data_IF_425112689370
#
_entry.id   IF_425112689370
#
_cell.length_a   1.000
_cell.length_b   1.000
_cell.length_c   1.000
_cell.angle_alpha   90.00
_cell.angle_beta   90.00
_cell.angle_gamma   90.00
#
_symmetry.space_group_name_H-M   'P 1'
#
loop_
_entity.id
_entity.type
_entity.pdbx_description
1 polymer ?
#
# COMPACT_ATOMS: atom_id res chain seq x y z
N UNK A 1 -24.75 56.70 -33.38
CA UNK A 1 -24.66 56.80 -32.22
C UNK A 1 -24.50 55.31 -31.31
N UNK A 2 -24.28 54.66 -31.78
CA UNK A 2 -24.28 52.93 -30.81
C UNK A 2 -23.84 53.21 -29.57
N UNK A 3 -25.09 53.02 -28.59
CA UNK A 3 -24.94 52.80 -27.02
C UNK A 3 -24.47 51.27 -26.35
N UNK A 4 -23.69 51.08 -25.94
CA UNK A 4 -23.42 49.82 -24.79
C UNK A 4 -24.01 49.16 -24.54
N UNK A 5 -23.67 47.95 -25.43
CA UNK A 5 -23.77 46.47 -24.65
C UNK A 5 -23.03 46.41 -22.96
N UNK A 6 -23.72 45.44 -22.12
CA UNK A 6 -23.88 45.38 -20.91
C UNK A 6 -23.43 44.12 -20.98
N UNK A 7 -21.65 43.48 -20.81
CA UNK A 7 -20.65 42.47 -21.06
C UNK A 7 -20.94 42.05 -19.98
N UNK A 8 -21.78 40.25 -19.42
CA UNK A 8 -21.50 39.95 -18.13
C UNK A 8 -20.39 39.40 -18.51
N UNK A 9 -19.37 40.48 -17.14
CA UNK A 9 -18.00 39.38 -16.84
C UNK A 9 -18.71 38.08 -16.38
N UNK A 10 -18.80 37.19 -16.78
CA UNK A 10 -17.96 36.40 -16.26
C UNK A 10 -16.84 35.74 -15.87
N UNK A 11 -16.41 35.92 -14.49
CA UNK A 11 -14.90 35.41 -14.18
C UNK A 11 -14.78 33.97 -14.47
N UNK A 12 -14.58 33.50 -15.20
CA UNK A 12 -14.01 32.07 -14.84
C UNK A 12 -12.34 32.09 -13.92
N UNK A 13 -13.09 32.36 -12.76
CA UNK A 13 -12.10 31.57 -11.90
C UNK A 13 -12.00 29.81 -11.89
N UNK A 14 -10.97 29.99 -13.02
CA UNK A 14 -10.21 28.66 -12.77
C UNK A 14 -9.89 27.67 -11.66
N UNK A 15 -10.58 27.39 -10.98
CA UNK A 15 -10.30 26.57 -10.08
C UNK A 15 -9.81 24.98 -10.54
N UNK A 16 -8.69 25.86 -10.48
CA UNK A 16 -7.79 24.23 -10.51
C UNK A 16 -7.85 23.31 -9.51
N UNK A 17 -8.66 22.62 -9.65
CA UNK A 17 -8.68 21.59 -8.36
C UNK A 17 -7.77 20.81 -8.61
N UNK A 18 -6.79 20.77 -7.92
CA UNK A 18 -5.35 19.86 -7.81
C UNK A 18 -6.49 18.70 -7.50
N UNK A 19 -7.34 18.19 -7.64
CA UNK A 19 -7.24 16.67 -7.08
C UNK A 19 -5.88 15.61 -6.97
N UNK A 20 -5.72 16.14 -5.51
CA UNK A 20 -4.49 15.14 -4.68
C UNK A 20 -5.31 13.56 -4.79
N UNK A 21 -5.69 13.30 -6.36
CA UNK A 21 -6.09 11.79 -6.02
C UNK A 21 -5.12 10.89 -4.91
N UNK A 22 -5.36 10.52 -3.77
CA UNK A 22 -4.31 9.85 -2.21
C UNK A 22 -3.98 8.44 -3.46
N UNK A 23 -3.10 7.79 -3.01
CA UNK A 23 -2.60 6.75 -3.17
C UNK A 23 -3.45 5.24 -2.81
N UNK A 24 -4.74 5.98 -1.89
CA UNK A 24 -5.97 4.83 -1.68
C UNK A 24 -6.48 3.94 -2.03
N UNK A 25 -6.64 4.32 -3.69
CA UNK A 25 -6.95 3.39 -4.72
C UNK A 25 -6.35 1.98 -4.59
N UNK A 26 -5.17 2.17 -4.92
CA UNK A 26 -4.11 1.22 -5.80
C UNK A 26 -3.69 0.25 -4.33
N UNK A 27 -3.67 0.75 -3.02
CA UNK A 27 -3.31 0.40 -2.19
C UNK A 27 -4.97 -0.70 -1.49
N UNK A 28 -5.89 -0.48 -2.11
CA UNK A 28 -6.56 -1.00 -1.42
C UNK A 28 -6.82 -1.93 -2.80
N UNK A 29 -6.91 -2.23 -3.66
CA UNK A 29 -6.60 -3.23 -5.02
C UNK A 29 -5.55 -4.21 -4.91
N UNK A 30 -3.96 -3.94 -4.27
CA UNK A 30 -3.39 -4.83 -3.73
C UNK A 30 -3.22 -5.36 -2.71
N UNK A 31 -3.97 -4.48 -1.67
CA UNK A 31 -4.72 -5.56 -0.56
C UNK A 31 -5.55 -6.48 -0.84
N UNK A 32 -6.81 -6.26 -1.89
CA UNK A 32 -7.83 -7.00 -2.46
C UNK A 32 -7.10 -8.55 -2.98
N UNK A 33 -6.20 -8.50 -4.13
CA UNK A 33 -5.63 -9.17 -4.42
C UNK A 33 -5.10 -10.14 -3.54
N UNK A 34 -4.64 -9.38 -2.23
CA UNK A 34 -3.59 -10.01 -1.19
C UNK A 34 -4.75 -11.21 -0.88
N UNK A 35 -5.97 -10.25 -0.24
CA UNK A 35 -7.18 -11.37 0.36
C UNK A 35 -7.76 -12.10 -0.39
N UNK A 36 -7.75 -12.42 -1.78
CA UNK A 36 -8.08 -13.56 -3.10
C UNK A 36 -7.06 -14.35 -2.73
N UNK A 37 -5.94 -14.29 -2.80
CA UNK A 37 -4.52 -15.23 -2.72
C UNK A 37 -3.88 -15.41 -3.68
N UNK A 38 -4.14 -13.63 -4.67
CA UNK A 38 -3.38 -13.59 -6.09
C UNK A 38 -2.20 -13.11 -5.41
N UNK A 39 -1.24 -13.69 -5.08
CA UNK A 39 -0.04 -13.08 -4.56
C UNK A 39 0.91 -12.43 -5.74
N UNK A 40 0.69 -13.25 -6.74
CA UNK A 40 1.67 -12.33 -8.12
C UNK A 40 0.98 -10.91 -8.93
N UNK A 41 0.03 -10.88 -8.98
CA UNK A 41 -1.30 -9.36 -9.09
C UNK A 41 -0.52 -8.72 -8.36
N UNK A 42 -0.60 -8.95 -6.97
CA UNK A 42 -0.53 -8.16 -5.79
C UNK A 42 1.17 -7.19 -5.94
N UNK A 43 2.16 -8.75 -6.09
CA UNK A 43 2.97 -8.09 -6.27
C UNK A 43 3.51 -7.04 -7.39
N UNK A 44 3.02 -7.46 -8.87
CA UNK A 44 2.77 -6.50 -9.89
C UNK A 44 2.36 -5.58 -9.24
N UNK A 45 1.24 -5.05 -9.17
CA UNK A 45 0.98 -3.63 -8.63
C UNK A 45 1.46 -3.02 -7.36
N UNK A 46 2.12 -3.64 -6.44
CA UNK A 46 2.68 -2.81 -5.28
C UNK A 46 4.47 -2.43 -6.16
N UNK A 47 4.92 -3.21 -7.18
CA UNK A 47 6.09 -3.01 -7.44
C UNK A 47 6.11 -1.69 -8.36
N UNK A 48 5.11 -1.70 -9.41
CA UNK A 48 4.66 -0.64 -9.63
C UNK A 48 4.92 0.54 -9.48
N UNK A 49 4.43 0.98 -7.92
CA UNK A 49 5.35 2.20 -7.39
C UNK A 49 6.15 2.72 -6.92
N UNK A 50 6.45 3.69 -6.59
CA UNK A 50 8.16 4.74 -6.39
C UNK A 50 7.69 4.73 -5.10
N UNK A 51 6.83 5.02 -4.62
CA UNK A 51 6.68 5.70 -2.90
C UNK A 51 7.34 4.73 -2.01
N UNK A 52 8.42 4.12 -1.12
CA UNK A 52 9.10 4.09 0.30
C UNK A 52 8.18 3.86 1.30
N UNK A 53 6.93 3.44 0.95
CA UNK A 53 5.84 3.46 2.31
C UNK A 53 6.01 2.32 2.94
N UNK A 54 5.61 2.30 4.01
CA UNK A 54 5.75 1.15 5.15
C UNK A 54 4.70 0.20 5.10
N UNK A 55 3.50 0.86 4.80
CA UNK A 55 2.37 -0.33 4.34
C UNK A 55 3.16 -1.03 3.09
N UNK A 56 3.24 -0.48 2.19
CA UNK A 56 3.53 -1.39 0.45
C UNK A 56 4.41 -1.81 0.50
N UNK A 57 5.60 -1.76 1.54
CA UNK A 57 7.05 -2.57 2.13
C UNK A 57 6.02 -3.93 2.59
N UNK A 58 5.51 -3.83 3.77
CA UNK A 58 4.79 -4.52 4.53
C UNK A 58 4.15 -5.60 3.61
N UNK A 59 3.26 -5.68 2.54
CA UNK A 59 2.56 -6.18 1.67
C UNK A 59 3.40 -6.33 0.76
N UNK A 60 4.39 -5.99 0.23
CA UNK A 60 5.18 -6.58 -0.42
C UNK A 60 5.80 -8.26 -0.12
N UNK A 61 6.14 -7.80 1.26
CA UNK A 61 6.93 -8.60 2.49
C UNK A 61 6.02 -9.86 2.71
N UNK A 62 4.70 -9.60 2.45
CA UNK A 62 3.95 -11.01 2.76
C UNK A 62 3.52 -11.71 1.31
N UNK A 63 3.39 -10.82 0.21
CA UNK A 63 3.14 -11.18 -0.86
C UNK A 63 4.20 -12.46 -1.09
N UNK A 64 5.74 -11.75 -1.00
CA UNK A 64 6.66 -13.02 -1.09
C UNK A 64 7.08 -13.87 0.22
N UNK A 65 6.39 -13.95 0.96
CA UNK A 65 6.97 -14.67 2.26
C UNK A 65 5.41 -15.79 1.24
N UNK A 66 4.89 -15.35 1.05
CA UNK A 66 3.26 -16.52 0.68
C UNK A 66 3.66 -17.05 -0.57
N UNK A 67 4.29 -16.32 -1.54
CA UNK A 67 4.90 -17.27 -2.59
C UNK A 67 6.13 -18.16 -2.83
N UNK A 68 6.57 -17.89 -1.74
CA UNK A 68 8.11 -18.56 -1.38
C UNK A 68 9.52 -18.16 -1.13
N UNK A 69 9.29 -16.88 -1.79
CA UNK A 69 10.17 -15.89 -1.79
C UNK A 69 10.74 -15.06 -0.24
N UNK A 70 11.31 -16.24 0.78
CA UNK A 70 12.02 -15.32 1.84
C UNK A 70 12.95 -14.50 2.04
N UNK A 71 13.81 -14.37 1.20
CA UNK A 71 14.73 -13.41 0.65
C UNK A 71 14.07 -11.82 0.90
N UNK A 72 13.64 -11.76 -0.62
CA UNK A 72 13.01 -10.96 -0.91
C UNK A 72 12.22 -10.32 0.34
N UNK A 73 11.31 -11.23 0.71
CA UNK A 73 10.08 -11.04 2.14
C UNK A 73 11.00 -10.62 2.68
N UNK A 74 12.04 -11.23 3.64
CA UNK A 74 13.36 -10.25 4.55
C UNK A 74 13.31 -8.69 4.29
N UNK A 75 13.82 -8.74 2.92
CA UNK A 75 14.74 -7.42 2.27
C UNK A 75 13.58 -6.32 2.46
N UNK A 76 11.97 -6.73 2.05
CA UNK A 76 10.68 -5.42 2.09
C UNK A 76 10.96 -5.43 3.66
N UNK A 77 10.42 -6.52 4.63
CA UNK A 77 10.34 -6.26 5.96
C UNK A 77 11.43 -5.47 7.02
N UNK A 78 12.79 -5.54 6.66
CA UNK A 78 13.90 -4.82 7.67
C UNK A 78 13.81 -3.71 6.80
N UNK A 79 13.19 -3.31 5.61
CA UNK A 79 12.97 -1.89 4.91
C UNK A 79 11.97 -1.09 5.96
N UNK A 80 11.11 -2.17 5.65
CA UNK A 80 9.88 -1.46 6.54
C UNK A 80 9.99 -1.31 8.14
N UNK A 81 10.89 -1.94 8.66
CA UNK A 81 11.25 -1.40 9.98
C UNK A 81 12.33 -0.69 10.19
N UNK A 82 13.18 -0.88 9.44
CA UNK A 82 14.11 1.18 9.50
C UNK A 82 13.41 1.84 8.72
N UNK A 83 12.31 1.93 8.20
CA UNK A 83 11.74 3.11 7.53
C UNK A 83 11.79 4.54 8.44
N UNK A 84 11.91 5.66 8.09
CA UNK A 84 11.49 6.83 9.06
C UNK A 84 10.60 7.13 9.43
N UNK A 85 9.57 6.56 8.03
CA UNK A 85 8.26 7.07 8.34
C UNK A 85 7.68 6.17 8.89
N UNK A 86 6.25 6.45 9.88
CA UNK A 86 5.85 5.93 10.99
C UNK A 86 4.53 5.99 11.18
N UNK A 87 3.19 5.28 10.40
CA UNK A 87 2.31 5.34 11.27
C UNK A 87 1.62 3.82 12.13
N UNK A 88 0.63 4.04 12.39
CA UNK A 88 -0.25 2.94 12.54
C UNK A 88 -0.98 2.24 11.24
N UNK A 89 -0.88 0.94 11.27
CA UNK A 89 -1.41 0.11 10.12
C UNK A 89 -2.52 -0.50 10.86
N UNK A 90 -4.09 -1.24 9.92
CA UNK A 90 -4.57 -1.50 10.89
C UNK A 90 -4.48 -3.18 10.10
N UNK A 91 -4.06 -4.20 10.80
CA UNK A 91 -4.28 -5.16 10.67
C UNK A 91 -5.60 -6.25 10.33
N UNK A 92 -5.16 -7.08 9.53
CA UNK A 92 -6.35 -8.25 9.31
C UNK A 92 -7.68 -8.24 10.36
N UNK A 93 -7.54 -8.33 11.89
CA UNK A 93 -8.07 -8.66 13.15
C UNK A 93 -8.38 -7.58 13.40
N UNK A 94 -8.23 -6.07 12.93
CA UNK A 94 -8.85 -4.56 13.13
C UNK A 94 -7.72 -3.77 14.54
N UNK A 95 -6.77 -4.81 14.53
CA UNK A 95 -5.47 -4.01 15.72
C UNK A 95 -4.72 -3.27 14.70
N UNK A 96 -5.04 -2.10 15.34
CA UNK A 96 -4.15 -0.71 14.68
C UNK A 96 -2.49 -1.08 15.42
N UNK A 97 -1.35 -1.24 14.57
CA UNK A 97 -0.21 -1.59 15.25
C UNK A 97 1.01 -0.44 13.78
N UNK A 98 1.76 -0.13 15.25
CA UNK A 98 2.66 0.85 14.53
C UNK A 98 3.42 0.09 13.40
N UNK A 99 3.70 0.78 12.47
CA UNK A 99 4.35 0.03 10.89
C UNK A 99 5.78 -0.82 11.30
N UNK A 100 6.58 -0.13 11.83
CA UNK A 100 7.82 -0.86 12.45
C UNK A 100 7.57 -1.88 13.52
N UNK A 101 6.73 -1.81 14.42
CA UNK A 101 6.33 -3.36 15.29
C UNK A 101 5.85 -4.47 14.37
N UNK A 102 4.61 -3.84 13.39
CA UNK A 102 4.31 -4.84 12.39
C UNK A 102 5.42 -5.55 11.64
N UNK A 103 6.30 -5.13 11.38
CA UNK A 103 8.00 -5.56 10.44
C UNK A 103 8.42 -6.39 11.31
N UNK A 104 8.74 -6.16 12.12
CA UNK A 104 9.57 -6.70 13.14
C UNK A 104 8.70 -7.96 14.00
N UNK A 105 7.29 -8.25 13.38
CA UNK A 105 6.33 -8.88 14.17
C UNK A 105 6.34 -10.22 13.02
N UNK A 106 6.29 -9.17 11.62
CA UNK A 106 6.37 -10.36 10.07
C UNK A 106 8.12 -10.74 9.88
N UNK A 107 8.95 -10.15 10.44
CA UNK A 107 10.32 -11.16 11.21
C UNK A 107 10.56 -12.40 11.27
N UNK A 108 9.93 -12.36 12.57
CA UNK A 108 9.41 -13.46 13.46
C UNK A 108 8.66 -14.20 12.81
N UNK A 109 7.38 -13.80 11.99
CA UNK A 109 6.83 -14.67 11.59
C UNK A 109 7.49 -15.77 10.25
N UNK A 110 8.23 -14.90 9.54
CA UNK A 110 8.98 -15.30 8.73
C UNK A 110 10.30 -16.24 9.08
N UNK A 111 10.73 -16.22 9.99
CA UNK A 111 11.52 -17.11 10.71
C UNK A 111 11.12 -18.17 11.36
N UNK A 112 10.35 -18.36 11.69
CA UNK A 112 9.42 -19.45 12.36
C UNK A 112 8.15 -20.14 11.11
N UNK A 113 8.05 -19.91 9.88
CA UNK A 113 7.59 -20.23 8.37
C UNK A 113 6.20 -20.28 8.89
N UNK A 114 5.76 -19.49 9.51
CA UNK A 114 4.60 -19.24 9.72
C UNK A 114 3.39 -18.64 8.14
N UNK A 115 4.40 -17.78 7.25
CA UNK A 115 3.69 -17.74 6.02
C UNK A 115 3.45 -19.04 5.28
N UNK A 116 4.48 -19.63 4.98
CA UNK A 116 3.88 -21.29 4.41
C UNK A 116 3.27 -21.59 5.12
N UNK A 117 3.06 -22.27 6.21
CA UNK A 117 1.98 -22.55 6.60
C UNK A 117 0.57 -22.38 6.27
N UNK A 118 0.14 -21.05 6.35
CA UNK A 118 -0.83 -19.86 6.14
C UNK A 118 -1.30 -20.29 4.71
N UNK A 119 -0.23 -20.34 3.74
CA UNK A 119 -0.33 -20.95 2.38
C UNK A 119 -1.05 -22.15 2.42
N UNK A 120 -0.37 -23.10 2.93
CA UNK A 120 -0.86 -24.68 2.88
C UNK A 120 -2.55 -24.79 3.39
N UNK A 121 -2.53 -24.03 4.33
CA UNK A 121 -3.93 -24.52 4.77
C UNK A 121 -5.27 -23.68 3.76
N UNK A 122 -5.18 -22.43 3.05
CA UNK A 122 -5.78 -21.77 2.28
C UNK A 122 -6.30 -22.94 0.84
N UNK A 123 -5.73 -23.76 0.46
CA UNK A 123 -5.69 -24.64 -0.38
C UNK A 123 -7.08 -26.08 -0.43
#
# INVERSE_FOLDING_TARGET
MQIGRFAMLVSMSAVLALSLQAPAQSSDVAYASMRTGDDRQAISELESRTENDPAKLINLGIAYARSGNEVLAREYFEAAAANPVRYNLETANGEWVDSRRLAKKALRRLDRGDFRRATLTQR
#
